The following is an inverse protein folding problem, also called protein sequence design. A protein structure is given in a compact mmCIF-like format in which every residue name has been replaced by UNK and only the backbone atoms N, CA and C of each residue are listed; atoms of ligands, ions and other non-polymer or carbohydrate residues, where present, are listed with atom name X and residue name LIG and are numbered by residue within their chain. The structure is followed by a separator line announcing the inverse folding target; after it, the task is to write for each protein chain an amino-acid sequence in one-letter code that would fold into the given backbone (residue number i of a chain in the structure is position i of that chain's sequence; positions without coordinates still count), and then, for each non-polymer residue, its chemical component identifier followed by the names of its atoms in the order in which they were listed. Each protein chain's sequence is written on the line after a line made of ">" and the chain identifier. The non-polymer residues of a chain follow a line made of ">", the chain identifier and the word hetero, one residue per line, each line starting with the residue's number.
data_IF_985245051822
#
_entry.id   IF_985245051822
#
_cell.length_a   1.000
_cell.length_b   1.000
_cell.length_c   1.000
_cell.angle_alpha   90.00
_cell.angle_beta   90.00
_cell.angle_gamma   90.00
#
_symmetry.space_group_name_H-M   'P 1'
#
loop_
_entity.id
_entity.type
_entity.pdbx_description
1 polymer ?
#
# COMPACT_ATOMS: atom_id res chain seq x y z
N UNK A 1 2.10 -0.04 -6.38
CA UNK A 1 2.07 1.31 -5.55
C UNK A 1 1.63 1.07 -4.31
N UNK A 2 0.42 0.77 -3.71
CA UNK A 2 0.39 0.31 -2.97
C UNK A 2 1.17 -0.78 -1.91
N UNK A 3 1.37 -1.37 -2.58
CA UNK A 3 2.15 -2.84 -1.66
C UNK A 3 3.56 -1.72 -1.53
N UNK A 4 4.30 -1.04 -1.88
CA UNK A 4 5.52 -0.59 -2.33
C UNK A 4 5.26 0.65 -0.70
N UNK A 5 3.70 0.84 -0.99
CA UNK A 5 3.89 1.84 0.63
C UNK A 5 3.46 1.20 2.11
N UNK A 6 2.98 0.20 1.60
CA UNK A 6 2.99 -0.81 2.86
C UNK A 6 4.37 -1.47 3.35
N UNK A 7 4.56 -1.74 2.32
CA UNK A 7 6.21 -2.26 2.85
C UNK A 7 6.89 -1.08 3.13
N UNK A 8 7.33 0.04 2.89
CA UNK A 8 8.07 1.12 3.11
C UNK A 8 7.41 1.20 4.51
N UNK A 9 6.02 1.48 4.79
CA UNK A 9 5.20 1.62 6.79
C UNK A 9 6.04 0.38 7.74
N UNK A 10 6.16 -0.68 7.14
CA UNK A 10 6.10 -1.93 7.63
C UNK A 10 7.38 -2.41 7.90
N UNK A 11 8.41 -1.82 7.05
CA UNK A 11 9.89 -2.15 7.18
C UNK A 11 9.83 -3.52 6.04
N UNK A 12 9.04 -3.83 5.58
CA UNK A 12 9.82 -5.23 4.69
C UNK A 12 10.24 -4.97 3.70
N UNK A 13 11.02 -5.50 3.06
CA UNK A 13 11.73 -5.56 1.80
C UNK A 13 10.90 -6.33 1.03
N UNK A 14 10.65 -5.47 -0.25
CA UNK A 14 9.87 -6.00 -1.55
C UNK A 14 11.18 -7.15 -2.22
N UNK A 15 10.13 -8.06 -2.45
CA UNK A 15 10.78 -9.07 -3.37
C UNK A 15 9.76 -9.88 -4.50
N UNK A 16 9.24 -9.38 -4.86
CA UNK A 16 8.52 -9.37 -5.94
C UNK A 16 8.66 -7.86 -6.77
N UNK A 17 8.67 -8.38 -8.24
CA UNK A 17 8.91 -7.33 -9.59
C UNK A 17 8.08 -7.88 -10.79
N UNK A 18 6.97 -7.15 -10.91
CA UNK A 18 6.49 -7.72 -12.31
C UNK A 18 6.44 -6.65 -12.77
N UNK A 19 7.54 -6.36 -14.16
CA UNK A 19 7.82 -5.66 -15.00
C UNK A 19 6.53 -5.25 -15.80
N UNK A 20 6.08 -5.91 -16.39
CA UNK A 20 4.65 -6.54 -17.42
C UNK A 20 3.72 -5.21 -17.40
N UNK A 21 3.21 -4.92 -16.01
CA UNK A 21 2.39 -3.94 -16.38
C UNK A 21 3.15 -2.20 -16.51
N UNK A 22 4.70 -1.83 -16.92
CA UNK A 22 4.78 -0.88 -16.93
C UNK A 22 4.69 -0.62 -18.15
N UNK A 23 5.08 -1.33 -19.81
CA UNK A 23 4.15 -1.10 -21.03
C UNK A 23 2.52 -0.46 -20.66
N UNK A 24 1.87 -0.95 -20.03
CA UNK A 24 0.05 -0.28 -19.99
C UNK A 24 0.38 0.79 -19.38
N UNK A 25 1.56 1.16 -18.42
CA UNK A 25 1.19 2.46 -17.45
C UNK A 25 1.93 3.66 -18.57
N UNK A 26 3.15 3.06 -19.34
CA UNK A 26 3.37 4.27 -20.27
C UNK A 26 2.36 4.84 -21.22
N UNK A 27 1.54 4.17 -21.56
CA UNK A 27 0.52 4.20 -22.50
C UNK A 27 -0.30 5.24 -22.11
N UNK A 28 -0.85 5.20 -21.00
CA UNK A 28 -1.62 5.40 -20.01
C UNK A 28 -0.94 7.04 -19.70
N UNK A 29 -0.01 6.99 -19.49
CA UNK A 29 0.85 8.59 -18.85
C UNK A 29 0.86 9.10 -20.02
N UNK A 30 1.29 8.38 -20.96
CA UNK A 30 1.05 9.82 -22.68
C UNK A 30 0.16 10.41 -23.11
N UNK A 31 -1.33 9.49 -22.76
CA UNK A 31 -2.47 10.01 -22.70
C UNK A 31 -2.78 11.04 -21.92
N UNK A 32 -2.39 11.07 -20.13
CA UNK A 32 -2.88 11.49 -18.72
C UNK A 32 -2.11 11.55 -17.90
N UNK A 33 -0.97 12.42 -17.86
CA UNK A 33 0.29 12.73 -17.22
C UNK A 33 -0.25 12.85 -15.54
N UNK A 34 -1.36 12.91 -15.59
CA UNK A 34 -2.40 12.93 -14.41
C UNK A 34 -2.35 11.93 -13.45
N UNK A 35 -2.70 10.83 -14.49
CA UNK A 35 -2.73 9.39 -13.99
C UNK A 35 -2.52 8.72 -12.79
N UNK A 36 -1.10 9.26 -12.80
CA UNK A 36 0.00 8.88 -11.69
C UNK A 36 -0.71 9.48 -10.38
N UNK A 37 -1.22 10.52 -10.41
CA UNK A 37 -1.48 11.32 -9.09
C UNK A 37 -2.71 10.77 -8.57
N UNK A 38 -3.49 9.96 -9.23
CA UNK A 38 -5.31 10.22 -9.65
C UNK A 38 -4.67 7.94 -8.58
N UNK A 39 -3.85 7.31 -9.23
CA UNK A 39 -3.41 6.13 -8.96
C UNK A 39 -2.69 5.85 -7.61
N UNK A 40 -1.66 7.47 -7.33
CA UNK A 40 -1.07 7.08 -6.22
C UNK A 40 -2.32 7.45 -4.61
N UNK A 41 -3.28 8.70 -4.70
CA UNK A 41 -4.22 8.73 -4.01
C UNK A 41 -5.39 7.75 -3.70
N UNK A 42 -5.17 6.91 -4.92
CA UNK A 42 -6.35 5.73 -4.37
C UNK A 42 -5.02 4.82 -3.52
N UNK A 43 -3.89 4.42 -4.07
CA UNK A 43 -2.91 3.68 -3.28
C UNK A 43 -2.66 4.33 -2.10
N UNK A 44 -2.70 5.16 -1.64
CA UNK A 44 -2.40 5.96 -0.17
C UNK A 44 -3.80 5.29 0.24
N UNK A 45 -4.82 5.71 -0.07
CA UNK A 45 -6.07 5.38 1.01
C UNK A 45 -6.21 3.98 1.24
N UNK A 46 -5.61 3.21 0.11
CA UNK A 46 -5.56 1.55 0.32
C UNK A 46 -4.76 1.47 1.38
N UNK A 47 -3.32 2.20 1.15
CA UNK A 47 -2.54 1.34 2.49
C UNK A 47 -3.31 2.20 3.54
N UNK A 48 -3.53 3.50 3.81
CA UNK A 48 -3.61 3.95 4.78
C UNK A 48 -4.97 3.21 5.69
N UNK A 49 -5.76 2.62 5.17
CA UNK A 49 -7.08 1.56 5.55
C UNK A 49 -6.31 0.08 6.01
N UNK A 50 -5.76 -0.27 5.61
CA UNK A 50 -5.07 -1.60 5.98
C UNK A 50 -3.86 -1.08 7.06
N UNK A 51 -3.36 -0.53 7.41
CA UNK A 51 -1.89 0.21 8.28
C UNK A 51 -3.26 0.64 9.28
N UNK A 52 -4.50 1.28 9.43
CA UNK A 52 -5.61 1.81 10.82
C UNK A 52 -6.11 0.25 11.13
N UNK A 53 -6.16 -0.56 10.58
CA UNK A 53 -6.70 -2.60 10.73
C UNK A 53 -5.68 -3.02 11.38
N UNK A 54 -4.10 -2.90 10.57
CA UNK A 54 -3.39 -3.77 11.40
C UNK A 54 -2.94 -3.06 13.01
N UNK A 55 -3.21 -1.96 12.61
CA UNK A 55 -2.82 -1.43 14.51
C UNK A 55 -3.87 -1.72 15.62
N UNK A 56 -5.64 -1.59 14.74
CA UNK A 56 -6.18 -1.79 15.73
C UNK A 56 -6.45 -2.95 16.29
N UNK A 57 -5.78 -4.15 14.94
CA UNK A 57 -5.44 -5.48 15.46
C UNK A 57 -4.57 -5.88 16.42
N UNK A 58 -3.28 -5.18 16.47
CA UNK A 58 -2.35 -5.17 17.54
C UNK A 58 -2.32 -5.02 19.03
N UNK A 59 -3.81 -3.82 19.31
CA UNK A 59 -3.81 -3.06 20.08
C UNK A 59 -4.77 -3.55 20.81
N UNK A 60 -5.70 -4.99 20.18
CA UNK A 60 -6.68 -5.75 20.54
C UNK A 60 -6.15 -6.61 20.97
N UNK A 61 -4.73 -7.05 20.64
CA UNK A 61 -4.14 -8.40 21.02
C UNK A 61 -3.58 -8.04 22.25
N UNK A 62 -2.96 -6.96 22.20
CA UNK A 62 -1.91 -6.83 23.59
C UNK A 62 -2.76 -6.31 24.70
N UNK A 63 -4.04 -5.84 24.65
CA UNK A 63 -5.01 -6.31 25.43
C UNK A 63 -5.21 -7.15 25.70
N UNK A 64 -6.10 -8.27 25.04
CA UNK A 64 -6.35 -9.11 25.28
C UNK A 64 -4.95 -10.26 26.12
N UNK A 65 -3.88 -9.86 26.00
CA UNK A 65 -2.17 -10.31 26.70
C UNK A 65 -2.28 -10.19 27.82
N UNK A 66 -2.96 -8.99 28.58
CA UNK A 66 -2.77 -8.17 29.91
C UNK A 66 -3.96 -9.04 30.48
N UNK A 67 -5.12 -8.78 29.95
CA UNK A 67 -6.19 -9.53 30.66
C UNK A 67 -6.51 -10.87 31.12
N UNK A 68 -5.61 -11.66 30.69
CA UNK A 68 -5.38 -13.05 31.14
C UNK A 68 -4.30 -13.32 32.03
#
# INVERSE_FOLDING_TARGET
>A
MGSAFLCAALGIAPTVRHADYIGSWLEVLREDNRAIFRAASAATKAADWLLTRHREAQDARMVGSIAA
#
